data_IF_516220214822
#
_entry.id   IF_516220214822
#
_cell.length_a   1.000
_cell.length_b   1.000
_cell.length_c   1.000
_cell.angle_alpha   90.00
_cell.angle_beta   90.00
_cell.angle_gamma   90.00
#
_symmetry.space_group_name_H-M   'P 1'
#
loop_
_entity.id
_entity.type
_entity.pdbx_description
1 polymer ?
#
# COMPACT_ATOMS: atom_id res chain seq x y z
N UNK A 1 5.20 18.08 4.37
CA UNK A 1 5.17 17.48 4.88
C UNK A 1 4.84 16.00 3.45
N UNK A 2 5.50 14.65 3.24
CA UNK A 2 5.08 14.04 2.58
C UNK A 2 4.13 12.95 2.74
N UNK A 3 2.42 13.07 1.96
CA UNK A 3 1.65 12.05 2.72
C UNK A 3 1.79 11.04 1.41
N UNK A 4 1.62 9.77 2.24
CA UNK A 4 1.27 8.65 1.27
C UNK A 4 0.16 7.55 1.21
N UNK A 5 -0.67 6.91 0.66
CA UNK A 5 -0.96 5.49 0.93
C UNK A 5 -0.05 4.63 0.26
N UNK A 6 0.28 3.46 1.67
CA UNK A 6 1.07 2.40 1.74
C UNK A 6 -0.08 1.13 1.23
N UNK A 7 0.56 0.58 0.27
CA UNK A 7 0.12 -1.00 0.00
C UNK A 7 0.60 -1.77 0.98
N UNK A 8 -0.50 -3.19 1.47
CA UNK A 8 -0.42 -4.31 2.35
C UNK A 8 0.84 -4.84 2.00
N UNK A 9 1.17 -4.98 0.86
CA UNK A 9 2.49 -5.69 0.41
C UNK A 9 3.54 -4.91 0.95
N UNK A 10 3.74 -3.55 1.11
CA UNK A 10 5.21 -3.03 1.59
C UNK A 10 5.18 -3.57 3.14
N UNK A 11 4.56 -3.13 4.01
CA UNK A 11 4.77 -3.73 5.55
C UNK A 11 5.13 -5.54 5.47
N UNK A 12 4.17 -6.25 4.78
CA UNK A 12 4.28 -7.44 4.57
C UNK A 12 6.18 -8.14 4.13
N UNK A 13 6.42 -7.28 2.87
CA UNK A 13 7.93 -7.30 2.39
C UNK A 13 8.73 -6.53 3.56
N UNK A 14 8.28 -5.78 4.28
CA UNK A 14 9.66 -5.50 5.43
C UNK A 14 9.92 -6.48 6.44
N UNK A 15 8.37 -6.94 6.70
CA UNK A 15 8.70 -8.07 7.51
C UNK A 15 9.93 -9.77 7.23
N UNK A 16 9.89 -9.73 5.59
CA UNK A 16 10.67 -10.47 4.88
C UNK A 16 9.61 -11.71 4.79
N UNK A 17 8.01 -11.67 4.87
CA UNK A 17 7.20 -12.51 4.36
C UNK A 17 7.13 -12.68 3.22
N UNK A 18 6.72 -14.27 3.09
CA UNK A 18 5.82 -14.19 1.05
C UNK A 18 4.71 -12.93 0.44
N UNK A 19 5.10 -12.26 -0.07
CA UNK A 19 4.42 -11.49 -0.80
C UNK A 19 2.70 -12.34 -0.67
N UNK A 20 1.71 -11.67 -1.24
CA UNK A 20 0.47 -11.66 -1.43
C UNK A 20 0.13 -13.10 -2.33
N UNK A 21 0.71 -12.95 -3.26
CA UNK A 21 1.15 -14.36 -4.26
C UNK A 21 1.92 -15.69 -3.84
N UNK A 22 2.55 -15.37 -2.38
CA UNK A 22 3.48 -16.70 -1.70
C UNK A 22 4.19 -17.38 -2.82
N UNK A 23 4.68 -16.18 -3.38
CA UNK A 23 6.19 -16.81 -5.02
C UNK A 23 7.24 -16.18 -4.28
N UNK A 24 7.75 -16.23 -2.64
CA UNK A 24 8.53 -16.55 -2.36
C UNK A 24 9.14 -15.58 -1.00
N UNK A 25 10.26 -15.53 -0.80
CA UNK A 25 10.93 -14.67 0.16
C UNK A 25 11.27 -13.42 -0.68
N UNK A 26 10.80 -12.27 -0.06
CA UNK A 26 11.00 -10.92 -0.68
C UNK A 26 12.71 -10.98 -1.31
N UNK A 27 13.65 -10.28 -2.20
CA UNK A 27 14.74 -10.29 -2.09
C UNK A 27 15.07 -9.37 -0.77
N UNK A 28 16.50 -9.60 -0.70
CA UNK A 28 17.12 -8.60 0.38
C UNK A 28 17.39 -7.06 -0.14
N UNK A 29 17.13 -6.68 -1.61
CA UNK A 29 17.38 -5.14 -2.00
C UNK A 29 15.99 -4.92 -1.46
N UNK A 30 14.71 -5.99 -1.68
CA UNK A 30 13.15 -5.17 -1.81
C UNK A 30 12.95 -5.27 -0.32
N UNK A 31 13.62 -6.25 0.38
CA UNK A 31 12.82 -6.16 2.00
C UNK A 31 13.78 -4.77 2.47
N UNK A 32 14.87 -4.54 1.89
CA UNK A 32 16.10 -3.39 2.56
C UNK A 32 15.02 -1.99 1.84
N UNK A 33 14.47 -1.86 1.04
CA UNK A 33 13.93 -0.92 0.24
C UNK A 33 12.30 -0.65 0.91
N UNK A 34 11.72 -1.62 1.21
CA UNK A 34 10.34 -1.53 2.07
C UNK A 34 10.74 -0.81 3.60
N UNK A 35 12.07 -1.56 4.47
CA UNK A 35 12.08 -1.24 5.80
C UNK A 35 12.85 -0.14 5.58
N UNK A 36 13.49 0.67 4.98
CA UNK A 36 13.93 2.02 4.65
C UNK A 36 12.80 2.98 4.65
N UNK A 37 11.95 2.86 3.23
CA UNK A 37 10.38 3.54 3.03
C UNK A 37 9.55 3.55 4.53
N UNK A 38 9.45 2.30 5.38
CA UNK A 38 8.34 2.47 6.33
C UNK A 38 9.37 3.30 7.37
N UNK A 39 10.28 2.98 7.81
CA UNK A 39 11.26 4.47 8.59
C UNK A 39 11.21 5.70 8.16
N UNK A 40 11.68 5.77 6.80
CA UNK A 40 10.85 7.90 6.47
C UNK A 40 9.90 7.94 6.83
N UNK A 41 8.91 7.00 6.64
CA UNK A 41 7.42 7.45 6.71
C UNK A 41 7.30 8.00 7.75
N UNK A 42 7.66 6.86 8.70
CA UNK A 42 6.62 7.05 10.37
C UNK A 42 7.61 8.19 11.12
N UNK A 43 9.15 8.47 10.52
CA UNK A 43 9.79 9.61 10.81
C UNK A 43 9.24 10.70 10.39
N UNK A 44 9.15 11.22 9.28
CA UNK A 44 8.78 12.43 8.33
C UNK A 44 7.83 12.68 7.86
N UNK A 45 7.07 11.56 7.47
CA UNK A 45 5.74 11.59 6.49
C UNK A 45 4.51 11.07 7.30
N UNK A 46 3.27 11.41 6.46
CA UNK A 46 2.26 10.98 6.95
C UNK A 46 1.58 9.69 6.35
N UNK A 47 0.50 8.53 7.10
CA UNK A 47 0.16 7.97 6.27
C UNK A 47 -1.62 8.22 6.01
N UNK A 48 -1.55 8.07 4.72
CA UNK A 48 -3.35 8.25 4.61
C UNK A 48 -3.97 6.58 4.89
N UNK A 49 -5.10 6.40 5.27
CA UNK A 49 -6.23 5.47 5.07
C UNK A 49 -7.54 6.27 5.04
N UNK A 50 -8.72 5.11 4.43
CA UNK A 50 -9.77 5.39 4.54
C UNK A 50 -10.30 5.83 6.37
N UNK A 51 -11.43 6.68 6.82
CA UNK A 51 -12.28 6.85 7.68
C UNK A 51 -12.94 5.53 7.99
N UNK A 52 -13.51 4.91 6.93
CA UNK A 52 -14.58 3.87 7.45
C UNK A 52 -13.29 2.58 8.03
N UNK A 53 -12.05 2.68 7.12
CA UNK A 53 -11.31 1.21 8.34
C UNK A 53 -10.92 0.41 7.12
N UNK A 54 -11.77 0.25 5.80
CA UNK A 54 -11.30 -0.89 4.78
C UNK A 54 -9.46 -1.04 4.92
N UNK A 55 -8.73 -0.41 4.81
CA UNK A 55 -7.44 0.04 4.61
C UNK A 55 -7.07 -0.97 5.60
N UNK A 56 -7.13 -0.17 6.90
CA UNK A 56 -7.17 -0.76 8.92
C UNK A 56 -7.38 -2.31 8.80
N UNK A 57 -8.70 -2.70 8.71
CA UNK A 57 -8.81 -4.13 8.31
C UNK A 57 -7.90 -4.65 7.38
N UNK A 58 -7.75 -4.64 6.46
CA UNK A 58 -6.77 -5.20 5.60
C UNK A 58 -5.27 -5.29 6.13
N UNK A 59 -4.74 -4.22 6.68
CA UNK A 59 -3.66 -4.71 7.50
C UNK A 59 -3.57 -5.32 8.38
N UNK A 60 -4.74 -5.49 9.65
CA UNK A 60 -4.68 -6.12 10.64
C UNK A 60 -5.19 -7.56 9.75
N UNK A 61 -5.53 -8.03 8.47
CA UNK A 61 -5.66 -9.48 8.50
C UNK A 61 -3.95 -10.21 7.87
N UNK A 62 -3.12 -9.46 7.73
CA UNK A 62 -2.10 -9.66 7.43
C UNK A 62 -0.89 -8.87 8.14
N UNK A 63 -0.91 -8.21 8.89
CA UNK A 63 0.25 -8.12 10.14
C UNK A 63 -0.16 -7.88 11.69
N UNK A 64 1.21 -9.01 12.42
CA UNK A 64 0.89 -8.83 13.46
C UNK A 64 1.80 -7.94 14.34
N UNK A 65 0.85 -7.21 15.04
CA UNK A 65 1.30 -6.25 16.24
C UNK A 65 1.94 -6.77 17.45
N UNK A 66 1.34 -8.22 17.51
CA UNK A 66 2.01 -8.55 18.66
C UNK A 66 2.55 -9.67 19.32
N UNK A 67 3.57 -9.93 20.08
CA UNK A 67 4.15 -11.25 20.26
C UNK A 67 5.94 -10.27 19.98
N UNK A 68 6.67 -11.33 18.46
CA UNK A 68 7.69 -10.35 18.16
C UNK A 68 7.47 -9.90 16.81
N UNK A 69 7.34 -8.33 16.83
CA UNK A 69 6.86 -8.24 15.46
C UNK A 69 8.32 -7.01 15.01
N UNK A 70 7.82 -7.48 12.99
CA UNK A 70 8.90 -7.14 11.97
C UNK A 70 8.39 -5.71 11.66
N UNK A 71 9.12 -5.10 10.83
CA UNK A 71 9.41 -3.52 10.57
C UNK A 71 7.88 -3.52 10.24
N UNK A 72 7.34 -3.84 9.20
CA UNK A 72 5.86 -4.25 9.13
C UNK A 72 5.18 -4.24 10.25
N UNK A 73 5.10 -4.36 11.10
CA UNK A 73 4.24 -5.09 12.06
C UNK A 73 4.13 -3.78 12.95
N UNK A 74 5.46 -3.51 13.36
CA UNK A 74 5.80 -1.64 13.93
C UNK A 74 5.53 -0.36 12.93
N UNK A 75 5.37 -0.68 11.66
CA UNK A 75 4.53 0.22 11.13
C UNK A 75 2.95 0.19 11.34
N UNK A 76 2.35 -0.63 11.41
CA UNK A 76 0.95 -1.48 11.78
C UNK A 76 0.88 -0.89 13.20
N UNK A 77 1.45 -0.99 13.79
CA UNK A 77 1.19 -0.66 15.94
C UNK A 77 1.74 0.95 15.81
N UNK A 78 2.96 1.45 14.83
CA UNK A 78 2.34 2.69 14.91
C UNK A 78 1.31 3.67 14.37
N UNK A 79 0.67 3.04 13.39
CA UNK A 79 -0.97 3.03 12.69
C UNK A 79 -1.72 3.45 13.99
N UNK A 80 -2.15 1.71 14.67
CA UNK A 80 -2.98 2.12 15.90
C UNK A 80 -2.69 2.87 16.88
N UNK A 81 -1.39 3.13 17.56
CA UNK A 81 -0.97 3.97 18.57
C UNK A 81 -0.81 5.55 18.49
N UNK A 82 -1.00 5.99 17.03
CA UNK A 82 -0.72 6.99 16.38
C UNK A 82 -2.11 8.20 16.87
N UNK A 83 -1.34 9.35 17.20
CA UNK A 83 -2.19 10.36 17.21
C UNK A 83 -2.45 11.00 15.61
N UNK A 84 -3.56 11.85 15.03
CA UNK A 84 -3.76 12.79 14.04
C UNK A 84 -2.37 13.28 13.52
N UNK A 85 -1.66 13.75 13.98
CA UNK A 85 -0.40 14.28 13.46
C UNK A 85 0.72 13.35 12.29
N UNK A 86 0.59 11.79 12.67
CA UNK A 86 0.72 11.16 11.62
C UNK A 86 0.34 10.29 10.75
N UNK A 87 -1.15 9.96 11.27
CA UNK A 87 -2.44 9.39 10.49
C UNK A 87 -3.56 10.44 9.83
N UNK A 88 -3.89 10.17 8.77
CA UNK A 88 -4.65 11.17 8.53
C UNK A 88 -6.13 10.23 7.96
N UNK A 89 -7.29 10.02 8.47
CA UNK A 89 -8.25 9.51 8.35
C UNK A 89 -9.46 10.55 6.91
N UNK A 90 -9.56 9.70 5.79
CA UNK A 90 -9.95 10.13 4.67
C UNK A 90 -11.30 9.95 4.80
N UNK A 91 -12.74 10.42 4.48
CA UNK A 91 -13.73 9.87 4.18
C UNK A 91 -13.68 9.63 2.45
N UNK A 92 -13.93 8.10 2.40
CA UNK A 92 -13.80 7.60 0.69
C UNK A 92 -15.02 7.07 0.07
N UNK A 93 -16.19 7.65 -0.24
CA UNK A 93 -17.04 7.21 -0.73
C UNK A 93 -17.42 6.25 -1.48
N UNK A 94 -18.45 5.95 -1.43
CA UNK A 94 -19.01 4.68 -2.33
C UNK A 94 -19.72 5.14 -3.01
N UNK A 95 -20.39 4.63 -4.21
CA UNK A 95 -21.49 4.23 -4.94
C UNK A 95 -22.00 3.59 -4.94
N UNK A 96 -23.47 3.35 -5.51
CA UNK A 96 -24.42 2.26 -5.02
C UNK A 96 -23.88 0.32 -5.63
N UNK A 97 -22.76 0.25 -6.44
CA UNK A 97 -22.68 -0.75 -6.78
C UNK A 97 -21.30 -1.24 -6.19
N UNK A 98 -20.59 -0.38 -4.54
CA UNK A 98 -20.07 -0.67 -3.40
C UNK A 98 -18.91 -0.54 -4.30
N UNK A 99 -18.25 0.06 -5.36
CA UNK A 99 -17.24 0.85 -5.42
C UNK A 99 -16.57 1.85 -5.10
N UNK A 100 -15.28 2.59 -5.16
CA UNK A 100 -15.38 3.76 -4.57
C UNK A 100 -15.52 4.98 -5.94
N UNK A 101 -16.21 6.23 -5.76
CA UNK A 101 -16.25 7.06 -6.19
C UNK A 101 -14.87 7.54 -6.94
N UNK A 102 -14.11 7.80 -6.21
CA UNK A 102 -13.03 8.41 -6.43
C UNK A 102 -11.84 7.43 -7.01
N UNK A 103 -12.68 6.10 -7.32
CA UNK A 103 -12.01 5.29 -8.39
C UNK A 103 -12.25 5.62 -9.59
N UNK A 104 -11.33 5.39 -10.97
CA UNK A 104 -11.79 5.52 -12.41
C UNK A 104 -12.00 4.39 -12.97
N UNK A 105 -13.45 4.36 -13.29
CA UNK A 105 -14.14 3.02 -14.18
C UNK A 105 -13.03 2.42 -15.23
N UNK A 106 -12.11 3.01 -15.78
CA UNK A 106 -11.12 2.69 -16.69
C UNK A 106 -10.10 1.49 -16.50
N UNK A 107 -10.02 2.07 -14.73
CA UNK A 107 -9.63 0.53 -13.60
C UNK A 107 -10.15 -0.43 -13.41
N UNK A 108 -11.72 -0.22 -13.64
CA UNK A 108 -12.43 -0.93 -13.40
C UNK A 108 -12.40 -2.35 -14.66
N UNK A 109 -12.85 -1.51 -15.33
CA UNK A 109 -12.70 -2.21 -16.84
C UNK A 109 -11.37 -2.63 -17.17
N UNK A 110 -10.21 -1.85 -17.15
CA UNK A 110 -8.51 -2.54 -17.24
C UNK A 110 -8.66 -3.65 -16.23
N UNK A 111 -9.36 -4.75 -15.40
CA UNK A 111 -9.45 -5.55 -14.68
C UNK A 111 -8.67 -5.44 -12.91
N UNK A 112 -8.05 -4.07 -12.74
CA UNK A 112 -7.14 -3.73 -11.54
C UNK A 112 -7.97 -4.67 -10.51
N UNK A 113 -6.99 -5.25 -9.45
CA UNK A 113 -7.72 -6.03 -8.37
C UNK A 113 -8.55 -5.70 -7.34
N UNK A 114 -9.58 -6.25 -6.65
CA UNK A 114 -10.48 -5.58 -6.11
C UNK A 114 -10.25 -5.02 -4.59
N UNK A 115 -9.57 -6.04 -4.43
CA UNK A 115 -8.92 -5.83 -2.99
C UNK A 115 -7.77 -4.32 -3.05
N UNK A 116 -7.04 -4.04 -3.90
CA UNK A 116 -6.25 -2.66 -4.06
C UNK A 116 -6.94 -1.77 -4.82
N UNK A 117 -8.30 -2.08 -5.15
CA UNK A 117 -8.93 -0.73 -5.82
C UNK A 117 -9.36 0.88 -4.26
N UNK A 118 -9.48 0.28 -2.97
CA UNK A 118 -9.52 0.53 -1.88
C UNK A 118 -8.38 1.87 -1.87
N UNK A 119 -6.60 1.85 -2.25
CA UNK A 119 -5.94 2.15 -2.00
C UNK A 119 -5.77 2.98 -3.08
N UNK A 120 -6.15 2.87 -4.70
CA UNK A 120 -5.86 3.63 -5.53
C UNK A 120 -6.90 4.58 -5.44
N UNK A 121 -8.17 4.39 -5.16
CA UNK A 121 -9.48 5.43 -5.29
C UNK A 121 -8.92 6.62 -3.99
N UNK A 122 -8.25 6.16 -2.96
CA UNK A 122 -7.96 7.23 -1.64
C UNK A 122 -6.89 7.93 -1.90
N UNK A 123 -5.23 7.20 -3.22
CA UNK A 123 -4.18 7.80 -3.82
C UNK A 123 -5.00 8.92 -4.77
N UNK A 124 -6.01 8.82 -5.57
CA UNK A 124 -6.18 9.22 -6.49
C UNK A 124 -7.54 11.23 -5.63
N UNK A 125 -8.66 10.53 -4.51
CA UNK A 125 -8.63 11.48 -3.75
C UNK A 125 -8.13 12.74 -3.51
N UNK A 126 -6.78 12.25 -2.74
CA UNK A 126 -5.86 13.10 -1.95
C UNK A 126 -4.64 13.59 -2.61
N UNK A 127 -4.46 13.09 -4.33
CA UNK A 127 -3.72 13.70 -4.91
C UNK A 127 -2.23 12.81 -4.07
N UNK A 128 -2.03 11.80 -3.55
CA UNK A 128 -1.03 11.19 -3.15
C UNK A 128 -0.32 9.78 -3.66
N UNK A 129 0.62 9.70 -3.85
CA UNK A 129 0.86 8.59 -4.62
C UNK A 129 0.86 7.46 -3.34
N UNK A 130 0.28 6.15 -4.09
CA UNK A 130 0.18 4.99 -3.70
C UNK A 130 1.87 3.98 -3.79
N UNK A 131 2.53 3.49 -2.38
CA UNK A 131 3.44 3.06 -2.84
C UNK A 131 3.36 1.43 -2.40
N UNK A 132 4.37 0.88 -3.47
CA UNK A 132 4.01 -1.04 -3.93
C UNK A 132 5.51 -1.62 -3.82
N UNK A 133 5.49 -2.42 -3.26
CA UNK A 133 6.51 -3.67 -3.13
C UNK A 133 6.53 -4.06 -4.56
N UNK A 134 5.94 -5.41 -4.26
CA UNK A 134 6.01 -6.87 -5.01
C UNK A 134 4.81 -7.36 -5.60
N UNK A 135 3.52 -6.30 -5.76
CA UNK A 135 2.40 -6.81 -6.11
C UNK A 135 2.56 -6.35 -7.85
N UNK A 136 2.42 -7.08 -8.42
CA UNK A 136 2.25 -7.35 -10.03
C UNK A 136 1.45 -6.60 -10.37
N UNK A 137 0.50 -6.55 -9.91
CA UNK A 137 -1.11 -6.09 -10.51
C UNK A 137 -0.70 -4.25 -10.64
N UNK A 138 -0.38 -3.70 -9.50
CA UNK A 138 0.12 -2.26 -10.07
C UNK A 138 1.71 -1.55 -10.94
N UNK A 139 1.66 -2.57 -11.49
CA UNK A 139 2.59 -2.53 -12.41
C UNK A 139 2.20 -3.02 -14.08
N UNK A 140 1.45 -3.96 -13.72
CA UNK A 140 0.22 -4.21 -15.18
C UNK A 140 -0.46 -3.57 -15.20
N UNK A 141 -0.58 -2.33 -14.45
CA UNK A 141 -1.91 -1.59 -14.28
C UNK A 141 -0.97 0.01 -14.77
N UNK A 142 -0.15 -0.17 -15.03
CA UNK A 142 0.90 1.19 -14.51
C UNK A 142 0.12 2.59 -15.40
N UNK A 143 0.18 2.28 -16.82
CA UNK A 143 -0.58 3.06 -17.88
C UNK A 143 -1.41 3.78 -17.20
N UNK A 144 -3.03 2.88 -17.14
CA UNK A 144 -4.15 3.37 -16.71
C UNK A 144 -3.95 4.13 -15.43
N UNK A 145 -3.13 3.47 -14.72
CA UNK A 145 -3.26 4.23 -13.22
C UNK A 145 -2.71 6.04 -13.87
N UNK A 146 -1.21 5.77 -14.57
CA UNK A 146 -0.79 6.98 -14.45
C UNK A 146 -1.85 7.98 -15.32
N UNK A 147 -2.47 7.41 -16.59
CA UNK A 147 -3.51 8.39 -17.36
C UNK A 147 -4.63 8.78 -16.19
N UNK A 148 -5.54 7.98 -15.62
CA UNK A 148 -5.88 8.21 -14.52
C UNK A 148 -6.01 9.31 -13.44
N UNK A 149 -4.48 9.76 -13.11
CA UNK A 149 -4.09 10.35 -12.07
C UNK A 149 -3.56 9.88 -10.98
N UNK A 150 -3.20 8.51 -10.85
CA UNK A 150 -2.79 8.27 -9.74
C UNK A 150 -1.14 7.50 -9.89
N UNK A 151 -0.53 8.15 -9.03
CA UNK A 151 0.78 7.82 -9.32
C UNK A 151 1.49 6.56 -8.08
N UNK A 152 2.16 5.81 -8.77
CA UNK A 152 2.51 4.62 -8.11
C UNK A 152 3.79 5.19 -7.54
N UNK A 153 4.61 4.15 -6.48
CA UNK A 153 5.91 4.68 -6.22
C UNK A 153 6.19 3.00 -6.42
N UNK A 154 7.24 2.95 -6.85
CA UNK A 154 7.59 1.10 -6.94
C UNK A 154 8.70 1.15 -5.73
N UNK A 155 8.63 1.03 -4.82
CA UNK A 155 9.97 0.78 -3.88
C UNK A 155 11.01 -0.41 -4.20
N UNK A 156 10.20 -1.42 -4.53
CA UNK A 156 11.51 -2.84 -5.20
C UNK A 156 11.36 -2.67 -6.96
N UNK A 157 11.57 -1.77 -7.51
CA UNK A 157 11.68 -1.29 -8.70
C UNK A 157 11.04 -2.01 -9.52
N UNK A 158 10.59 -1.82 -10.88
CA UNK A 158 9.91 -2.13 -12.01
C UNK A 158 10.63 -3.74 -13.07
N UNK A 159 11.37 -4.20 -12.37
CA UNK A 159 11.75 -5.89 -13.05
C UNK A 159 11.34 -6.87 -11.66
N UNK A 160 10.79 -6.74 -12.41
CA UNK A 160 9.59 -8.42 -11.47
C UNK A 160 10.63 -9.58 -11.10
N UNK A 161 11.46 -9.38 -11.92
CA UNK A 161 12.56 -10.72 -12.03
C UNK A 161 13.52 -10.85 -10.73
N UNK A 162 13.30 -9.27 -9.86
CA UNK A 162 14.28 -9.04 -9.26
C UNK A 162 13.67 -8.91 -7.56
N UNK A 163 12.60 -9.24 -7.70
CA UNK A 163 11.97 -9.24 -6.23
C UNK A 163 11.92 -9.78 -5.49
N UNK A 164 11.88 -11.53 -6.16
CA UNK A 164 12.03 -12.75 -4.86
C UNK A 164 13.47 -13.39 -5.03
N UNK A 165 13.91 -13.99 -4.08
CA UNK A 165 15.02 -14.87 -3.95
C UNK A 165 14.98 -15.93 -5.27
N UNK A 166 16.12 -16.31 -6.01
CA UNK A 166 16.26 -16.70 -6.88
C UNK A 166 16.43 -18.64 -6.02
#
# INVERSE_FOLDING_TARGET
MSRFVVDTNVPIVANGDSGPDNTGSPSVNCRIAAVKFLQELLSSGKLLVDLAGDIQDEYRRHLRPSGQPGVGDRFYQALLNSAPERVERIDLPKRDDGEYVDLPQALIDAGFDRSDRKFAALARRENAPVVNATDSDWLNHRETLFETGIRVRFICGCDTSTWFER
#
